data_IF_796670336256
#
_entry.id   IF_796670336256
#
_cell.length_a   1.000
_cell.length_b   1.000
_cell.length_c   1.000
_cell.angle_alpha   90.00
_cell.angle_beta   90.00
_cell.angle_gamma   90.00
#
_symmetry.space_group_name_H-M   'P 1'
#
loop_
_entity.id
_entity.type
_entity.pdbx_description
1 polymer ?
#
# COMPACT_ATOMS: atom_id res chain seq x y z
N UNK A 1 -29.07 -23.95 -10.87
CA UNK A 1 -27.61 -23.61 -11.29
C UNK A 1 -27.23 -22.23 -10.86
N UNK A 2 -27.83 -21.23 -11.47
CA UNK A 2 -27.58 -19.65 -11.31
C UNK A 2 -27.68 -19.03 -9.81
N UNK A 3 -28.67 -19.84 -8.84
CA UNK A 3 -28.80 -19.23 -7.92
C UNK A 3 -27.25 -20.02 -6.57
N UNK A 4 -26.85 -20.86 -7.11
CA UNK A 4 -25.40 -21.58 -6.62
C UNK A 4 -24.21 -20.34 -6.82
N UNK A 5 -23.97 -20.14 -8.17
CA UNK A 5 -23.40 -18.73 -8.23
C UNK A 5 -23.37 -17.48 -7.39
N UNK A 6 -24.67 -16.94 -7.33
CA UNK A 6 -24.43 -15.95 -7.08
C UNK A 6 -24.37 -15.87 -5.32
N UNK A 7 -24.55 -17.27 -4.89
CA UNK A 7 -24.43 -17.46 -3.14
C UNK A 7 -22.92 -17.33 -3.19
N UNK A 8 -22.11 -17.96 -4.37
CA UNK A 8 -20.55 -18.40 -3.96
C UNK A 8 -19.82 -16.61 -4.59
N UNK A 9 -20.29 -15.93 -4.94
CA UNK A 9 -19.70 -14.43 -5.53
C UNK A 9 -20.26 -13.15 -3.77
N UNK A 10 -21.82 -13.71 -3.35
CA UNK A 10 -21.59 -13.34 -2.08
C UNK A 10 -21.50 -14.11 -0.83
N UNK A 11 -20.42 -14.91 -0.91
CA UNK A 11 -19.53 -15.38 0.20
C UNK A 11 -18.72 -15.04 -0.31
N UNK A 12 -17.77 -15.24 -1.19
CA UNK A 12 -16.31 -14.80 -1.88
C UNK A 12 -16.05 -13.25 -1.46
N UNK A 13 -17.36 -11.94 -1.70
CA UNK A 13 -17.18 -10.89 -0.85
C UNK A 13 -17.33 -10.99 0.36
N UNK A 14 -18.29 -11.63 0.91
CA UNK A 14 -17.88 -11.85 2.48
C UNK A 14 -16.60 -11.80 3.19
N UNK A 15 -15.76 -13.03 2.45
CA UNK A 15 -14.55 -13.21 2.77
C UNK A 15 -13.33 -12.43 2.51
N UNK A 16 -13.38 -11.66 1.18
CA UNK A 16 -13.05 -10.54 0.92
C UNK A 16 -13.27 -9.49 2.00
N UNK A 17 -14.08 -9.35 2.48
CA UNK A 17 -15.18 -7.91 3.44
C UNK A 17 -14.22 -7.90 4.79
N UNK A 18 -14.36 -9.41 5.18
CA UNK A 18 -14.47 -9.84 6.30
C UNK A 18 -13.01 -9.49 7.66
N UNK A 19 -11.90 -9.19 6.85
CA UNK A 19 -10.60 -8.69 7.31
C UNK A 19 -10.95 -7.44 8.41
N UNK A 20 -11.63 -6.68 8.42
CA UNK A 20 -12.42 -5.49 9.57
C UNK A 20 -13.77 -5.73 9.23
N UNK A 21 -14.47 -5.67 10.17
CA UNK A 21 -15.71 -5.36 10.23
C UNK A 21 -16.20 -3.91 10.52
N UNK A 22 -14.82 -3.33 10.76
CA UNK A 22 -15.24 -1.55 10.89
C UNK A 22 -15.13 -1.14 9.50
N UNK A 23 -14.00 -1.16 8.90
CA UNK A 23 -13.96 -0.53 7.92
C UNK A 23 -13.63 -1.60 6.49
N UNK A 24 -14.46 -1.29 5.14
CA UNK A 24 -14.91 -1.61 4.00
C UNK A 24 -14.28 -0.92 2.92
N UNK A 25 -12.94 -1.50 2.65
CA UNK A 25 -11.89 -0.33 1.55
C UNK A 25 -12.76 -0.76 -0.41
N UNK A 26 -13.03 0.32 -0.79
CA UNK A 26 -13.80 0.38 -2.20
C UNK A 26 -12.92 1.37 -2.79
N UNK A 27 -12.15 0.41 -4.15
CA UNK A 27 -11.63 1.11 -5.02
C UNK A 27 -12.76 1.68 -6.72
N UNK A 28 -12.99 2.91 -6.85
CA UNK A 28 -14.08 3.27 -7.18
C UNK A 28 -12.92 4.38 -8.04
N UNK A 29 -12.92 3.42 -9.73
CA UNK A 29 -11.81 4.28 -10.79
C UNK A 29 -10.81 4.76 -9.86
N UNK A 30 -9.72 5.94 -10.18
CA UNK A 30 -8.67 6.07 -9.72
C UNK A 30 -8.51 6.20 -7.74
N UNK A 31 -9.74 6.28 -7.22
CA UNK A 31 -10.23 6.73 -5.81
C UNK A 31 -10.07 5.39 -4.87
N UNK A 32 -9.65 5.33 -3.92
CA UNK A 32 -9.62 4.50 -2.87
C UNK A 32 -10.72 4.79 -1.83
N UNK A 33 -11.79 4.60 -1.25
CA UNK A 33 -12.26 5.65 -0.05
C UNK A 33 -12.54 4.01 0.92
N UNK A 34 -12.63 4.14 2.05
CA UNK A 34 -13.31 3.25 3.22
C UNK A 34 -14.62 3.64 3.82
N UNK A 35 -15.31 2.38 3.58
CA UNK A 35 -16.63 2.62 4.27
C UNK A 35 -16.65 2.74 5.85
N UNK A 36 -16.60 3.64 6.42
CA UNK A 36 -16.41 3.78 7.70
C UNK A 36 -17.89 3.29 8.58
N UNK A 37 -18.78 4.00 8.27
CA UNK A 37 -20.32 3.83 8.43
C UNK A 37 -21.39 3.68 7.74
N UNK A 38 -22.80 3.46 7.99
CA UNK A 38 -23.98 3.95 6.84
C UNK A 38 -23.53 5.13 6.20
N UNK A 39 -23.22 4.95 5.12
CA UNK A 39 -23.89 6.49 4.72
C UNK A 39 -22.56 7.64 4.71
N UNK A 40 -21.23 6.96 5.49
CA UNK A 40 -19.90 7.66 5.63
C UNK A 40 -18.52 6.71 5.17
N UNK A 41 -17.87 7.70 4.31
CA UNK A 41 -16.91 7.59 3.64
C UNK A 41 -15.76 8.02 3.96
N UNK A 42 -14.97 7.50 4.36
CA UNK A 42 -13.03 7.96 4.54
C UNK A 42 -12.02 8.07 2.78
N UNK A 43 -11.82 9.03 2.38
CA UNK A 43 -10.72 9.18 1.48
C UNK A 43 -9.38 8.25 1.84
N UNK A 44 -8.66 7.43 1.11
CA UNK A 44 -7.21 6.66 1.58
C UNK A 44 -6.79 7.74 1.38
N UNK A 45 -5.27 7.64 2.78
CA UNK A 45 -4.05 8.73 2.91
C UNK A 45 -3.40 8.29 0.84
N UNK A 46 -3.66 7.10 0.57
CA UNK A 46 -2.85 7.20 -0.88
C UNK A 46 -3.58 8.21 -2.34
N UNK A 47 -5.14 8.07 -2.10
CA UNK A 47 -5.49 9.31 -2.63
C UNK A 47 -5.17 10.54 -2.64
N UNK A 48 -5.60 10.73 -1.10
CA UNK A 48 -5.07 12.01 -0.98
C UNK A 48 -3.86 12.50 -1.44
N UNK A 49 -2.68 12.02 -1.14
CA UNK A 49 -1.41 12.30 -1.29
C UNK A 49 -1.09 12.28 -2.70
N UNK A 50 -2.36 11.63 -3.91
CA UNK A 50 -2.09 12.25 -5.18
C UNK A 50 -2.18 13.73 -5.69
N UNK A 51 -2.64 14.43 -4.59
CA UNK A 51 -2.31 15.83 -4.54
C UNK A 51 -1.25 16.69 -4.33
N UNK A 52 -0.27 15.62 -4.16
CA UNK A 52 1.13 16.29 -3.72
C UNK A 52 1.63 16.40 -5.08
N UNK A 53 2.32 17.90 -5.21
CA UNK A 53 2.96 17.95 -6.38
C UNK A 53 3.86 17.16 -7.03
N UNK A 54 3.92 16.52 -8.17
CA UNK A 54 4.68 16.08 -8.63
C UNK A 54 5.95 16.50 -8.85
N UNK A 55 7.17 15.53 -9.19
CA UNK A 55 8.34 16.59 -9.18
C UNK A 55 8.98 16.40 -10.51
N UNK A 56 10.08 17.15 -10.92
CA UNK A 56 10.00 17.02 -12.37
C UNK A 56 10.77 15.91 -13.03
N UNK A 57 11.61 15.29 -12.24
CA UNK A 57 11.99 14.17 -12.49
C UNK A 57 10.75 12.92 -13.34
N UNK A 58 9.80 12.86 -12.32
CA UNK A 58 8.31 12.23 -12.85
C UNK A 58 8.20 12.57 -14.20
N UNK A 59 7.76 13.64 -14.61
CA UNK A 59 7.67 14.67 -15.43
C UNK A 59 8.28 14.27 -16.70
N UNK A 60 9.92 14.42 -16.54
CA UNK A 60 10.73 14.12 -17.63
C UNK A 60 10.52 12.86 -17.79
N UNK A 61 10.55 11.60 -16.97
CA UNK A 61 10.31 10.35 -17.49
C UNK A 61 9.12 10.24 -18.22
N UNK A 62 7.70 10.85 -17.71
CA UNK A 62 6.49 10.89 -18.55
C UNK A 62 6.63 11.61 -20.00
N UNK A 63 7.66 11.84 -20.19
CA UNK A 63 8.01 12.55 -21.63
C UNK A 63 8.97 11.18 -22.53
N UNK A 64 10.60 10.98 -21.48
CA UNK A 64 10.72 9.64 -22.11
C UNK A 64 10.05 8.48 -22.39
N UNK A 65 9.55 8.45 -22.04
CA UNK A 65 8.42 7.12 -22.12
C UNK A 65 7.40 6.77 -22.94
N UNK A 66 6.55 8.03 -22.55
CA UNK A 66 5.39 8.38 -23.32
C UNK A 66 4.33 7.15 -23.30
N UNK A 67 3.43 7.02 -24.38
CA UNK A 67 2.44 6.15 -24.26
C UNK A 67 2.94 4.97 -23.56
N UNK A 68 3.80 4.53 -23.07
CA UNK A 68 3.98 3.56 -22.30
C UNK A 68 4.18 3.49 -20.51
N UNK A 69 3.90 5.11 -20.12
CA UNK A 69 4.02 5.15 -18.58
C UNK A 69 2.85 4.35 -18.27
N UNK A 70 1.45 4.37 -18.57
CA UNK A 70 0.66 3.52 -17.71
C UNK A 70 1.07 1.79 -17.92
N UNK A 71 1.60 1.32 -18.93
CA UNK A 71 2.12 0.30 -19.02
C UNK A 71 2.91 -0.39 -17.61
N UNK A 72 3.85 0.73 -17.58
CA UNK A 72 5.09 0.39 -17.04
C UNK A 72 4.64 0.63 -15.42
N UNK A 73 3.67 1.49 -15.03
CA UNK A 73 2.98 2.28 -13.55
C UNK A 73 2.11 0.50 -13.21
N UNK A 74 1.38 0.36 -14.14
CA UNK A 74 0.57 -0.63 -13.67
C UNK A 74 1.31 -2.24 -12.98
N UNK A 75 2.62 -2.66 -14.23
CA UNK A 75 3.05 -3.53 -14.00
C UNK A 75 3.90 -3.19 -12.67
N UNK A 76 4.47 -1.91 -12.45
CA UNK A 76 5.26 -2.14 -11.24
C UNK A 76 4.42 -2.05 -10.19
N UNK A 77 3.06 -1.62 -10.04
CA UNK A 77 2.01 -2.00 -8.94
C UNK A 77 1.77 -3.16 -8.83
N UNK A 78 1.39 -4.26 -9.86
CA UNK A 78 1.42 -5.43 -9.85
C UNK A 78 2.58 -6.06 -9.15
N UNK A 79 3.90 -5.91 -9.41
CA UNK A 79 4.88 -6.57 -8.95
C UNK A 79 4.84 -5.98 -7.34
N UNK A 80 4.40 -4.90 -6.80
CA UNK A 80 4.69 -4.48 -5.74
C UNK A 80 3.63 -5.18 -4.70
N UNK A 81 2.16 -5.48 -5.05
CA UNK A 81 1.07 -5.90 -4.54
C UNK A 81 1.67 -7.38 -4.24
N UNK A 82 2.13 -7.81 -5.30
CA UNK A 82 2.65 -9.37 -5.16
C UNK A 82 4.23 -9.49 -3.91
N UNK A 83 4.86 -8.78 -3.92
CA UNK A 83 5.92 -8.29 -2.85
C UNK A 83 4.71 -8.33 -1.57
N UNK A 84 4.31 -7.39 -1.11
CA UNK A 84 3.36 -7.17 0.12
C UNK A 84 3.01 -8.29 0.35
N UNK A 85 1.87 -9.03 -0.18
CA UNK A 85 1.19 -10.39 -0.05
C UNK A 85 2.26 -11.17 0.18
N UNK A 86 3.73 -11.35 -0.63
CA UNK A 86 4.43 -12.51 0.06
C UNK A 86 4.87 -12.23 1.66
N UNK A 87 5.44 -10.70 1.87
CA UNK A 87 6.06 -10.14 2.88
C UNK A 87 4.96 -10.47 4.05
N UNK A 88 3.70 -10.66 3.90
CA UNK A 88 2.42 -10.25 4.96
C UNK A 88 2.24 -11.87 5.53
N UNK A 89 2.47 -12.61 4.58
CA UNK A 89 2.73 -14.02 4.58
C UNK A 89 4.29 -14.85 5.76
N UNK A 90 5.31 -14.08 5.22
CA UNK A 90 6.87 -14.40 5.75
C UNK A 90 6.65 -13.82 7.21
N UNK A 91 5.98 -12.69 7.71
CA UNK A 91 6.18 -12.10 8.97
C UNK A 91 4.74 -12.48 9.69
N UNK A 92 3.90 -13.29 9.42
CA UNK A 92 3.06 -14.42 9.86
C UNK A 92 3.78 -15.75 10.13
N UNK A 93 4.85 -15.90 9.62
CA UNK A 93 5.06 -17.14 9.67
C UNK A 93 5.30 -18.01 9.04
N UNK A 94 4.73 -17.86 7.62
CA UNK A 94 4.32 -18.65 6.63
C UNK A 94 5.26 -18.64 5.45
N UNK A 95 5.54 -20.35 5.03
CA UNK A 95 6.25 -20.72 3.76
C UNK A 95 5.91 -19.43 2.12
N UNK A 96 7.00 -19.33 2.47
CA UNK A 96 6.31 -18.79 0.65
C UNK A 96 7.38 -18.93 -0.95
N UNK A 97 6.97 -19.89 -1.29
CA UNK A 97 8.06 -20.94 -2.39
C UNK A 97 7.84 -19.85 -3.88
N UNK A 98 9.14 -19.86 -4.33
CA UNK A 98 8.67 -19.19 -5.71
C UNK A 98 8.31 -20.08 -6.80
N UNK A 99 8.28 -21.55 -6.64
CA UNK A 99 7.66 -22.36 -7.73
C UNK A 99 6.17 -23.09 -7.04
N UNK A 100 4.88 -22.61 -7.98
CA UNK A 100 3.89 -23.53 -7.38
C UNK A 100 4.67 -25.39 -7.42
N UNK A 101 3.42 -26.31 -7.23
CA UNK A 101 3.31 -27.79 -6.84
C UNK A 101 3.82 -28.40 -8.27
N UNK A 102 3.57 -27.89 -9.73
CA UNK A 102 4.16 -28.35 -11.26
C UNK A 102 5.49 -27.48 -11.14
N UNK A 103 6.21 -26.48 -10.78
CA UNK A 103 7.61 -26.69 -11.16
C UNK A 103 7.06 -25.14 -11.78
N UNK A 104 6.59 -24.48 -11.66
CA UNK A 104 5.74 -23.07 -12.44
C UNK A 104 6.36 -22.11 -11.76
N UNK A 105 7.17 -20.98 -11.91
CA UNK A 105 7.15 -19.73 -11.20
C UNK A 105 6.14 -19.05 -10.84
N UNK A 106 5.83 -18.72 -9.62
CA UNK A 106 4.37 -17.75 -9.07
C UNK A 106 4.98 -16.37 -9.11
N UNK A 107 6.16 -16.30 -9.10
CA UNK A 107 6.43 -14.88 -9.37
C UNK A 107 7.87 -14.65 -10.50
N UNK A 108 7.84 -13.06 -10.71
CA UNK A 108 8.80 -13.07 -11.61
C UNK A 108 9.90 -13.00 -11.10
N UNK A 109 11.19 -13.19 -11.48
CA UNK A 109 12.53 -13.06 -10.85
C UNK A 109 12.63 -12.04 -10.23
N UNK A 110 12.50 -10.74 -10.78
CA UNK A 110 12.57 -9.38 -10.23
C UNK A 110 11.73 -9.64 -8.92
N UNK A 111 10.44 -9.89 -8.83
CA UNK A 111 9.26 -10.00 -7.55
C UNK A 111 10.17 -11.15 -6.45
N UNK A 112 10.62 -12.06 -6.73
CA UNK A 112 11.05 -13.13 -6.07
C UNK A 112 12.82 -12.41 -5.74
N UNK A 113 13.64 -11.75 -6.04
CA UNK A 113 14.36 -11.16 -5.65
C UNK A 113 14.63 -10.05 -4.36
N UNK A 114 13.14 -9.45 -4.55
CA UNK A 114 12.65 -8.40 -3.74
C UNK A 114 12.26 -8.95 -2.52
N UNK A 115 11.52 -10.60 -2.64
CA UNK A 115 11.17 -11.22 -1.50
C UNK A 115 11.84 -11.84 -0.82
N UNK A 116 13.29 -12.07 -1.62
CA UNK A 116 14.52 -12.66 -0.58
C UNK A 116 14.75 -11.43 0.12
N UNK A 117 15.15 -10.34 -0.18
CA UNK A 117 15.72 -9.15 0.14
C UNK A 117 14.80 -9.05 1.47
N UNK A 118 13.52 -8.90 1.93
CA UNK A 118 12.54 -8.57 2.16
C UNK A 118 13.16 -9.86 3.87
N UNK A 119 13.10 -10.79 2.98
CA UNK A 119 13.04 -11.97 4.33
C UNK A 119 14.90 -11.76 4.54
N UNK A 120 15.61 -11.59 3.96
CA UNK A 120 17.18 -10.89 4.56
C UNK A 120 16.91 -9.95 5.68
N UNK A 121 16.09 -8.85 5.36
CA UNK A 121 15.65 -7.72 6.08
C UNK A 121 15.43 -8.10 7.99
N UNK A 122 13.86 -8.95 7.18
CA UNK A 122 13.33 -9.40 8.39
C UNK A 122 14.15 -10.48 9.46
N UNK A 123 15.00 -11.41 8.85
CA UNK A 123 15.88 -12.12 9.25
C UNK A 123 16.97 -11.55 10.22
N UNK A 124 17.90 -10.30 9.59
CA UNK A 124 18.75 -9.54 10.06
C UNK A 124 18.32 -8.72 11.53
N UNK A 125 16.65 -8.24 11.28
CA UNK A 125 16.61 -7.10 12.60
C UNK A 125 15.99 -8.06 13.49
N UNK A 126 14.78 -9.25 12.98
CA UNK A 126 14.07 -10.16 14.29
C UNK A 126 12.85 -8.93 14.85
N UNK A 127 12.37 -8.46 14.22
CA UNK A 127 11.03 -7.41 14.70
C UNK A 127 10.14 -8.75 15.39
N UNK A 128 9.25 -7.79 16.39
CA UNK A 128 8.46 -8.79 16.95
C UNK A 128 7.13 -8.36 16.14
N UNK A 129 6.45 -8.49 15.82
CA UNK A 129 5.31 -8.71 14.89
C UNK A 129 4.13 -8.34 15.75
N UNK A 130 3.49 -7.07 15.98
CA UNK A 130 2.40 -6.00 16.44
C UNK A 130 1.26 -6.91 15.32
N UNK A 131 1.32 -6.41 14.41
CA UNK A 131 0.30 -6.36 13.41
C UNK A 131 1.09 -6.63 11.69
N UNK A 132 0.27 -6.97 10.55
CA UNK A 132 0.42 -6.68 9.22
C UNK A 132 -0.84 -6.41 8.84
N UNK A 133 -0.60 -5.49 7.83
CA UNK A 133 -1.64 -5.37 6.47
C UNK A 133 -2.98 -4.62 7.57
N UNK A 134 -3.19 -3.64 8.60
CA UNK A 134 -3.83 -3.16 9.59
C UNK A 134 -4.67 -2.29 9.20
N UNK A 135 -5.45 -1.71 9.36
CA UNK A 135 -6.49 -0.79 8.98
C UNK A 135 -6.60 -0.23 9.94
N UNK A 136 -6.05 1.57 9.43
CA UNK A 136 -6.04 2.44 10.17
C UNK A 136 -6.99 3.67 9.05
N UNK A 137 -7.79 4.51 10.82
CA UNK A 137 -8.68 5.50 10.57
C UNK A 137 -7.90 6.55 11.20
N UNK A 138 -8.54 7.74 11.10
CA UNK A 138 -8.75 8.93 12.16
C UNK A 138 -10.48 9.22 12.01
N UNK A 139 -10.69 9.22 12.66
CA UNK A 139 -12.15 10.03 12.76
C UNK A 139 -12.28 11.71 12.97
N UNK A 140 -10.80 12.15 13.64
CA UNK A 140 -11.29 13.21 13.78
C UNK A 140 -10.81 14.10 12.52
N UNK A 141 -9.80 13.40 11.32
CA UNK A 141 -9.10 13.60 9.93
C UNK A 141 -9.68 13.13 9.20
N UNK A 142 -11.00 12.41 9.18
CA UNK A 142 -11.93 11.48 8.24
C UNK A 142 -11.15 11.03 7.06
N UNK A 143 -10.11 10.43 7.42
CA UNK A 143 -9.08 9.53 6.54
C UNK A 143 -8.96 8.50 7.00
N UNK A 144 -8.75 7.25 5.96
CA UNK A 144 -8.30 5.93 6.35
C UNK A 144 -7.25 5.39 5.25
N UNK A 145 -6.60 4.20 6.14
CA UNK A 145 -5.56 2.91 4.79
C UNK A 145 -5.15 2.37 5.44
N UNK A 146 -4.27 1.27 4.95
CA UNK A 146 -3.90 0.56 5.57
C UNK A 146 -2.23 0.55 5.59
N UNK A 147 -2.03 0.13 6.68
CA UNK A 147 -0.44 0.16 7.20
C UNK A 147 0.50 -1.29 7.62
N UNK A 148 1.30 -1.44 6.67
CA UNK A 148 2.00 -3.02 6.19
C UNK A 148 2.13 -3.43 7.39
N UNK A 149 3.30 -2.87 8.16
CA UNK A 149 3.94 -3.45 9.32
C UNK A 149 3.87 -2.51 10.65
N UNK A 150 3.29 -3.06 11.69
CA UNK A 150 3.70 -2.50 13.19
C UNK A 150 4.47 -3.80 13.79
N UNK A 151 5.87 -3.22 14.40
CA UNK A 151 6.13 -4.14 15.00
C UNK A 151 7.44 -3.56 16.00
N UNK A 152 7.94 -4.20 17.01
CA UNK A 152 8.81 -4.04 18.09
C UNK A 152 10.37 -4.27 17.78
N UNK A 153 10.87 -3.12 17.46
CA UNK A 153 12.54 -3.68 16.97
C UNK A 153 13.16 -2.37 18.05
N UNK A 154 14.57 -3.73 18.58
CA UNK A 154 15.15 -2.71 19.48
C UNK A 154 14.37 -2.00 20.88
N UNK A 155 13.67 -2.36 21.42
CA UNK A 155 12.58 -1.67 22.19
C UNK A 155 11.35 -0.85 22.10
N UNK A 156 11.71 -0.30 20.81
CA UNK A 156 10.70 0.96 20.56
C UNK A 156 9.46 0.10 19.40
N UNK A 157 8.38 0.99 19.33
CA UNK A 157 7.66 0.53 18.67
C UNK A 157 7.74 1.29 17.14
N UNK A 158 7.28 0.10 15.87
CA UNK A 158 7.80 0.71 14.65
C UNK A 158 6.54 0.71 13.65
N UNK A 159 6.57 1.67 12.85
CA UNK A 159 6.06 1.41 11.96
C UNK A 159 6.54 1.63 10.54
N UNK A 160 6.67 0.29 10.06
CA UNK A 160 7.14 -0.04 8.62
C UNK A 160 6.27 0.01 7.64
N UNK A 161 6.71 0.63 6.45
CA UNK A 161 6.27 0.38 5.12
C UNK A 161 7.33 0.09 4.45
N UNK A 162 6.98 -0.75 3.51
CA UNK A 162 7.29 -1.87 2.16
C UNK A 162 7.33 -1.13 0.70
N UNK A 163 8.72 -0.45 -0.06
CA UNK A 163 8.70 -0.05 -1.01
C UNK A 163 9.48 -0.60 -2.02
N UNK A 164 8.71 -1.04 -3.66
CA UNK A 164 9.72 -1.31 -4.43
C UNK A 164 9.98 -0.58 -5.33
N UNK A 165 9.70 0.78 -5.06
CA UNK A 165 9.92 2.36 -6.11
C UNK A 165 11.58 1.74 -6.62
N UNK A 166 11.56 2.67 -7.89
CA UNK A 166 12.96 2.76 -8.15
C UNK A 166 13.73 4.14 -7.21
N UNK A 167 12.62 4.82 -6.37
CA UNK A 167 13.01 6.14 -5.67
C UNK A 167 12.25 6.38 -4.35
N UNK A 168 12.76 6.95 -3.72
CA UNK A 168 12.52 7.28 -1.95
C UNK A 168 11.50 8.59 -2.72
N UNK A 169 10.10 9.09 -2.00
CA UNK A 169 9.11 9.88 -2.65
C UNK A 169 8.79 10.65 -1.07
N UNK A 170 8.76 12.19 -1.22
CA UNK A 170 8.56 12.35 0.07
C UNK A 170 6.99 11.88 0.56
N UNK A 171 6.17 11.62 -0.14
CA UNK A 171 4.87 11.43 -0.18
C UNK A 171 4.93 10.00 0.71
N UNK A 172 5.88 9.06 1.01
CA UNK A 172 5.86 8.13 1.75
C UNK A 172 6.13 9.11 3.27
N UNK A 173 7.10 9.47 3.51
CA UNK A 173 6.64 10.24 4.98
C UNK A 173 5.99 10.44 5.15
N UNK A 174 5.12 11.35 4.90
CA UNK A 174 3.68 12.07 4.73
C UNK A 174 2.65 10.38 5.01
N UNK A 175 2.79 9.64 3.88
CA UNK A 175 1.97 8.09 4.33
C UNK A 175 2.27 7.57 5.62
N UNK A 176 3.35 7.70 6.27
CA UNK A 176 3.70 6.95 7.13
C UNK A 176 3.27 8.31 8.40
N UNK A 177 3.47 9.16 8.84
CA UNK A 177 3.00 10.02 9.29
C UNK A 177 1.35 9.85 9.29
N UNK A 178 0.69 10.26 8.70
CA UNK A 178 -0.70 9.54 8.69
C UNK A 178 -1.22 8.52 8.99
N UNK A 179 -0.32 7.37 8.72
CA UNK A 179 -0.85 5.91 9.57
C UNK A 179 -0.26 5.84 10.83
N UNK A 180 0.91 6.72 11.09
CA UNK A 180 0.83 6.58 12.88
C UNK A 180 -0.23 7.47 13.46
N UNK A 181 -0.48 8.75 13.58
CA UNK A 181 -1.20 9.16 13.76
C UNK A 181 -2.65 8.25 14.07
N UNK A 182 -3.29 7.76 12.55
CA UNK A 182 -4.24 7.06 12.16
C UNK A 182 -4.38 5.61 13.64
N UNK A 183 -2.95 4.86 13.73
CA UNK A 183 -3.03 3.95 14.69
C UNK A 183 -2.64 4.30 16.26
N UNK A 184 -2.77 5.80 16.66
CA UNK A 184 -2.80 5.97 17.65
C UNK A 184 -4.14 6.13 17.97
N UNK A 185 -4.71 7.15 17.45
CA UNK A 185 -6.20 7.42 17.16
C UNK A 185 -7.04 5.98 17.48
N UNK A 186 -6.98 5.13 16.56
CA UNK A 186 -7.83 3.94 15.88
C UNK A 186 -7.82 2.82 17.02
N UNK A 187 -6.69 2.52 17.36
CA UNK A 187 -6.14 1.43 18.02
C UNK A 187 -5.12 1.43 19.43
N UNK A 188 -4.75 2.97 19.83
CA UNK A 188 -4.70 3.05 20.79
C UNK A 188 -2.73 2.83 20.95
N UNK A 189 -2.22 2.61 19.46
CA UNK A 189 -0.74 1.80 19.35
C UNK A 189 0.07 3.43 18.75
N UNK A 190 0.63 3.59 20.09
CA UNK A 190 1.66 4.80 19.86
C UNK A 190 2.99 4.41 18.83
N UNK A 191 2.75 4.84 17.83
CA UNK A 191 4.26 4.53 17.44
C UNK A 191 5.88 5.64 17.82
N UNK A 192 6.31 5.02 18.13
CA UNK A 192 8.15 5.83 18.56
C UNK A 192 8.61 5.77 17.06
N UNK A 193 8.76 5.16 16.32
CA UNK A 193 9.64 5.37 14.95
C UNK A 193 8.67 4.73 13.77
N UNK A 194 9.39 5.72 12.65
CA UNK A 194 8.69 5.16 11.42
C UNK A 194 10.05 5.04 10.39
N UNK A 195 9.59 4.13 9.16
CA UNK A 195 10.74 3.84 8.61
C UNK A 195 9.87 2.72 7.27
N UNK A 196 10.76 3.36 6.25
CA UNK A 196 11.16 2.69 4.57
C UNK A 196 11.47 1.38 4.59
N UNK A 197 11.35 0.23 4.27
CA UNK A 197 12.12 -1.11 3.78
C UNK A 197 11.68 -0.73 2.23
N UNK A 198 13.05 -0.35 1.77
CA UNK A 198 13.55 -0.28 0.46
C UNK A 198 14.06 -1.00 0.06
N UNK A 199 13.26 -1.92 -0.84
CA UNK A 199 13.85 -3.30 -2.03
C UNK A 199 14.30 -2.65 -3.06
N UNK A 200 15.38 -2.82 -3.07
CA UNK A 200 15.55 -1.93 -4.57
C UNK A 200 16.05 -3.10 -5.41
N UNK A 201 15.21 -3.35 -6.45
CA UNK A 201 15.09 -3.92 -7.59
C UNK A 201 16.29 -3.11 -8.54
N UNK A 202 16.51 -4.90 -9.50
CA UNK A 202 17.16 -3.66 -10.92
C UNK A 202 15.96 -2.90 -11.42
N UNK A 203 16.96 -1.64 -11.85
CA UNK A 203 16.41 -1.31 -12.49
C UNK A 203 15.41 -1.81 -13.62
N UNK A 204 14.17 -1.18 -13.87
CA UNK A 204 12.88 -1.40 -15.18
C UNK A 204 12.73 -0.49 -15.94
N UNK A 205 13.79 0.79 -16.28
CA UNK A 205 13.71 1.60 -17.32
C UNK A 205 15.25 1.61 -18.12
N UNK A 206 14.94 1.93 -19.76
CA UNK A 206 16.15 1.85 -20.53
C UNK A 206 17.46 2.71 -19.43
N UNK A 207 18.16 1.60 -18.57
CA UNK A 207 19.69 2.18 -18.12
C UNK A 207 20.69 1.84 -18.97
N UNK A 208 21.92 3.21 -18.42
CA UNK A 208 23.09 2.94 -19.65
C UNK A 208 23.85 1.88 -18.68
N UNK A 209 23.37 1.56 -17.17
CA UNK A 209 24.31 -0.03 -16.74
C UNK A 209 23.01 -0.79 -16.45
N UNK A 210 23.17 -1.69 -17.24
CA UNK A 210 22.48 -3.43 -16.92
C UNK A 210 22.68 -3.67 -16.17
N UNK A 211 21.74 -4.37 -15.26
CA UNK A 211 22.49 -5.42 -13.87
C UNK A 211 23.01 -4.70 -12.92
N UNK A 212 22.80 -3.34 -12.57
CA UNK A 212 23.21 -2.86 -11.24
C UNK A 212 21.84 -2.95 -10.32
N UNK A 213 22.47 -3.78 -9.76
CA UNK A 213 21.67 -3.82 -8.63
C UNK A 213 21.93 -2.27 -7.55
N UNK A 214 21.16 -1.50 -7.08
CA UNK A 214 21.86 -0.25 -6.56
C UNK A 214 21.80 -0.68 -4.83
N UNK A 215 23.47 -0.68 -4.42
CA UNK A 215 23.13 -1.44 -3.16
C UNK A 215 23.30 -2.66 -2.39
N UNK A 216 22.89 -2.38 -1.14
CA UNK A 216 23.03 -3.92 -0.82
C UNK A 216 21.65 -4.66 -0.79
N UNK A 217 20.99 -4.36 -1.74
CA UNK A 217 19.66 -5.14 -1.87
C UNK A 217 18.36 -4.64 -0.99
N UNK A 218 18.42 -3.88 0.11
CA UNK A 218 17.59 -3.41 0.84
C UNK A 218 18.22 -2.77 1.61
N UNK A 219 17.37 -1.52 2.23
CA UNK A 219 17.75 -0.27 2.92
C UNK A 219 16.27 -0.04 4.02
N UNK A 220 16.75 -0.42 4.95
CA UNK A 220 16.27 0.27 6.26
C UNK A 220 15.96 1.93 6.29
N UNK A 221 14.82 2.70 5.77
CA UNK A 221 15.20 4.35 5.78
C UNK A 221 14.30 4.71 6.60
N UNK A 222 14.94 5.57 8.03
CA UNK A 222 14.18 5.59 9.14
C UNK A 222 13.55 7.17 8.79
N UNK A 223 12.17 7.50 9.36
CA UNK A 223 12.32 8.77 8.82
C UNK A 223 11.50 9.24 10.43
N UNK A 224 12.37 10.43 10.68
CA UNK A 224 11.89 11.35 11.67
C UNK A 224 10.89 12.45 11.21
N UNK A 225 10.38 13.09 13.01
CA UNK A 225 9.49 14.13 12.16
C UNK A 225 7.96 13.98 11.80
N UNK A 226 7.20 13.12 12.59
CA UNK A 226 6.26 12.04 12.37
C UNK A 226 5.38 13.46 12.71
N UNK A 227 5.59 14.24 13.17
CA UNK A 227 4.38 15.84 13.82
C UNK A 227 4.58 16.80 12.67
N UNK A 228 5.65 17.19 12.12
CA UNK A 228 5.84 18.13 11.33
C UNK A 228 4.90 16.81 9.58
N UNK A 229 5.38 16.20 9.71
CA UNK A 229 5.28 14.88 8.22
C UNK A 229 3.50 15.12 8.35
N UNK A 230 2.52 14.99 9.39
CA UNK A 230 1.66 15.11 9.93
C UNK A 230 0.77 16.72 9.50
N UNK A 231 1.50 17.52 9.89
CA UNK A 231 1.26 18.84 9.52
C UNK A 231 1.22 19.42 7.94
N UNK A 232 2.28 18.43 7.36
CA UNK A 232 2.28 18.74 5.66
C UNK A 232 0.69 17.89 5.10
N UNK A 233 0.74 16.48 5.52
CA UNK A 233 -0.33 15.79 5.28
C UNK A 233 -1.01 16.62 5.26
N UNK A 234 -1.99 16.92 6.58
CA UNK A 234 -3.19 17.72 6.95
C UNK A 234 -3.41 19.17 5.89
N UNK A 235 -2.04 19.60 5.19
CA UNK A 235 -2.10 20.35 4.48
C UNK A 235 -2.97 20.49 3.26
N UNK A 236 -1.85 19.28 2.75
CA UNK A 236 -3.06 18.26 1.28
C UNK A 236 -3.83 17.83 1.34
N UNK A 237 -4.20 16.97 2.94
CA UNK A 237 -5.63 16.77 2.81
C UNK A 237 -6.56 18.03 2.87
N UNK A 238 -6.14 19.24 3.26
CA UNK A 238 -7.31 20.30 3.01
C UNK A 238 -7.52 20.82 1.36
N UNK A 239 -6.25 20.53 0.83
CA UNK A 239 -6.71 20.51 -0.64
C UNK A 239 -7.99 20.07 -1.17
N UNK A 240 -6.95 18.53 -0.87
CA UNK A 240 -7.93 17.90 -1.27
C UNK A 240 -9.81 17.51 -1.38
N UNK A 241 -9.81 17.84 0.31
CA UNK A 241 -11.38 17.89 0.74
C UNK A 241 -11.87 19.44 -0.08
N UNK A 242 -11.78 20.40 -0.17
CA UNK A 242 -12.09 21.40 -0.78
C UNK A 242 -12.05 20.73 -2.09
N UNK A 243 -11.87 20.34 -3.09
CA UNK A 243 -12.13 19.84 -4.09
C UNK A 243 -12.76 18.45 -4.46
N UNK A 244 -13.03 18.19 -3.30
CA UNK A 244 -13.45 16.47 -3.02
C UNK A 244 -14.56 16.15 -1.90
N UNK A 245 -16.03 17.68 -1.65
CA UNK A 245 -16.14 17.53 -0.75
C UNK A 245 -17.56 16.16 -0.40
N UNK A 246 -17.70 15.75 -1.45
CA UNK A 246 -18.14 14.23 -1.32
C UNK A 246 -17.30 13.03 -1.53
N UNK A 247 -17.03 12.31 -0.56
CA UNK A 247 -15.93 10.89 -0.71
C UNK A 247 -16.99 9.76 -0.92
N UNK A 248 -18.64 9.94 -0.87
CA UNK A 248 -19.60 8.65 -1.41
C UNK A 248 -19.28 8.57 -2.64
N UNK A 249 -19.34 7.23 -3.03
CA UNK A 249 -19.02 6.72 -4.18
C UNK A 249 -19.99 6.79 -4.85
N UNK A 250 -20.30 6.95 -5.92
CA UNK A 250 -21.34 7.14 -7.00
C UNK A 250 -21.51 5.51 -7.48
N UNK A 251 -22.73 4.98 -6.76
CA UNK A 251 -22.88 3.92 -7.37
C UNK A 251 -24.06 3.55 -8.77
N UNK A 252 -23.73 3.45 -9.67
CA UNK A 252 -24.86 2.89 -11.11
C UNK A 252 -25.43 1.77 -10.71
N UNK A 253 -26.53 1.32 -10.61
CA UNK A 253 -27.20 -0.06 -10.36
C UNK A 253 -27.71 0.04 -12.31
N UNK A 254 -27.02 -1.24 -12.75
CA UNK A 254 -27.31 -1.88 -13.81
C UNK A 254 -28.17 -3.35 -13.49
N UNK A 255 -29.13 -3.39 -14.77
CA UNK A 255 -30.17 -4.46 -14.68
C UNK A 255 -29.36 -5.40 -15.04
N UNK A 256 -29.23 -6.53 -14.47
CA UNK A 256 -29.04 -7.82 -14.80
C UNK A 256 -29.49 -8.62 -15.65
N UNK A 257 -30.64 -8.54 -15.72
CA UNK A 257 -31.19 -9.09 -16.78
C UNK A 257 -31.89 -7.71 -17.79
N UNK A 258 -31.86 -7.65 -19.35
CA UNK A 258 -32.81 -7.49 -19.81
C UNK A 258 -33.70 -7.90 -20.70
N UNK A 259 -35.06 -7.77 -20.75
CA UNK A 259 -36.10 -8.59 -21.18
C UNK A 259 -36.48 -7.50 -22.58
N UNK A 260 -36.20 -7.89 -23.72
CA UNK A 260 -36.85 -6.88 -25.12
C UNK A 260 -38.10 -7.18 -25.77
#
# INVERSE_FOLDING_TARGET
MIKQGMNILKENEKKRLDFNPELKQINFLDRRVYKRSEGVYYPSVTTILQYMPKNKFFEGWLKDVGHNADYIMKKAGKEGTQVHEAAERLVLGEEVSWMDDYGNAKYSQIVWEMILKFAEFWKTYKPELISSEDFVWSDEHKYAGTADIVCKMNGETWLLDIKTSNSIHKSYDLQLAAYAKGLEESKDIKIDRTGIIWLKAHSRGPSKQKNVIQGKGWKLLQIDEIEKNFELFKMIYNLYSLENPNTEPIYNSYPTTIKV
#
